data_IF_305270488321
#
_entry.id   IF_305270488321
#
_cell.length_a   1.000
_cell.length_b   1.000
_cell.length_c   1.000
_cell.angle_alpha   90.00
_cell.angle_beta   90.00
_cell.angle_gamma   90.00
#
_symmetry.space_group_name_H-M   'P 1'
#
loop_
_entity.id
_entity.type
_entity.pdbx_description
1 polymer ?
#
# COMPACT_ATOMS: atom_id res chain seq x y z
N UNK A 1 -16.81 1.08 3.88
CA UNK A 1 -16.31 0.62 2.44
C UNK A 1 -15.35 1.25 1.80
N UNK A 2 -14.60 1.28 1.60
CA UNK A 2 -13.23 1.90 0.40
C UNK A 2 -13.97 1.37 -1.00
N UNK A 3 -14.03 2.32 -2.20
CA UNK A 3 -14.29 2.51 -3.78
C UNK A 3 -13.30 1.18 -4.09
N UNK A 4 -12.49 0.57 -3.30
CA UNK A 4 -11.91 -0.57 -3.71
C UNK A 4 -12.50 -2.06 -3.80
N UNK A 5 -13.45 -2.04 -2.98
CA UNK A 5 -14.47 -3.00 -2.70
C UNK A 5 -15.42 -3.67 -4.08
N UNK A 6 -15.38 -4.96 -4.36
CA UNK A 6 -15.80 -5.10 -5.70
C UNK A 6 -17.91 -4.53 -6.07
N UNK A 7 -17.87 -4.43 -4.65
CA UNK A 7 -19.81 -3.69 -5.25
C UNK A 7 -19.23 -2.70 -5.88
N UNK A 8 -18.31 -1.80 -5.59
CA UNK A 8 -18.18 -0.03 -5.74
C UNK A 8 -17.58 0.16 -7.53
N UNK A 9 -16.69 -1.20 -7.71
CA UNK A 9 -16.45 -1.48 -8.91
C UNK A 9 -17.63 -1.99 -9.40
N UNK A 10 -18.27 -3.19 -9.26
CA UNK A 10 -19.23 -4.23 -10.31
C UNK A 10 -20.59 -3.44 -10.77
N UNK A 11 -21.12 -2.22 -9.47
CA UNK A 11 -22.40 -1.59 -8.85
C UNK A 11 -22.26 -0.44 -9.63
N UNK A 12 -20.95 0.49 -9.34
CA UNK A 12 -21.00 2.05 -9.56
C UNK A 12 -20.24 2.88 -10.53
N UNK A 13 -19.02 1.62 -10.28
CA UNK A 13 -18.00 2.14 -11.35
C UNK A 13 -18.22 1.92 -12.96
N UNK A 14 -18.12 0.60 -12.88
CA UNK A 14 -18.53 0.05 -14.14
C UNK A 14 -19.85 0.27 -14.73
N UNK A 15 -20.83 0.50 -13.85
CA UNK A 15 -22.23 1.35 -14.32
C UNK A 15 -22.34 2.77 -14.71
N UNK A 16 -21.01 3.67 -14.56
CA UNK A 16 -21.27 4.55 -14.26
C UNK A 16 -22.22 5.54 -13.16
N UNK A 17 -22.43 4.99 -12.21
CA UNK A 17 -23.33 5.72 -11.10
C UNK A 17 -22.84 6.56 -9.75
N UNK A 18 -23.10 7.56 -10.11
CA UNK A 18 -22.75 8.50 -9.09
C UNK A 18 -23.60 8.12 -7.39
N UNK A 19 -22.14 8.10 -6.97
CA UNK A 19 -22.37 8.17 -5.03
C UNK A 19 -23.44 8.44 -4.68
N UNK A 20 -24.16 8.73 -4.07
CA UNK A 20 -25.99 9.24 -3.72
C UNK A 20 -26.72 9.66 -4.55
N UNK A 21 -27.27 8.51 -5.47
CA UNK A 21 -28.23 8.54 -6.49
C UNK A 21 -29.18 7.23 -5.81
N UNK A 22 -30.29 7.43 -6.48
CA UNK A 22 -31.35 6.82 -6.42
C UNK A 22 -31.83 6.70 -7.71
N UNK A 23 -32.16 5.72 -8.71
CA UNK A 23 -32.32 5.18 -9.49
C UNK A 23 -32.22 3.93 -10.18
N UNK A 24 -32.93 3.80 -11.14
CA UNK A 24 -33.29 2.60 -12.09
C UNK A 24 -32.25 2.23 -13.29
N UNK A 25 -30.96 1.57 -13.26
CA UNK A 25 -30.41 1.50 -14.27
C UNK A 25 -30.01 -0.57 -14.74
N UNK A 26 -30.56 -0.77 -16.06
CA UNK A 26 -31.10 -2.23 -16.42
C UNK A 26 -31.98 -2.55 -15.59
N UNK A 27 -31.32 -3.87 -14.89
CA UNK A 27 -31.51 -4.89 -13.82
C UNK A 27 -31.58 -4.58 -12.26
N UNK A 28 -31.13 -3.02 -12.31
CA UNK A 28 -30.45 -2.70 -11.09
C UNK A 28 -31.03 -1.70 -10.17
N UNK A 29 -31.59 -2.00 -9.09
CA UNK A 29 -32.48 -0.67 -8.57
C UNK A 29 -31.39 0.13 -7.69
N UNK A 30 -30.91 1.39 -7.56
CA UNK A 30 -30.14 1.69 -6.56
C UNK A 30 -30.89 2.98 -5.99
N UNK A 31 -31.01 2.58 -4.56
CA UNK A 31 -31.78 3.39 -3.20
C UNK A 31 -30.44 3.87 -2.51
N UNK A 32 -30.60 5.53 -2.42
CA UNK A 32 -29.81 6.20 -1.41
C UNK A 32 -30.56 6.33 -0.69
N UNK A 33 -30.71 6.18 1.07
CA UNK A 33 -31.47 7.02 2.06
C UNK A 33 -30.29 7.19 3.03
N UNK A 34 -30.54 8.08 3.60
CA UNK A 34 -29.24 8.37 5.02
C UNK A 34 -30.70 9.00 6.11
N UNK A 35 -30.37 9.42 7.14
CA UNK A 35 -31.19 9.63 8.14
C UNK A 35 -31.93 11.20 7.84
N UNK A 36 -31.59 11.92 7.04
CA UNK A 36 -32.27 12.55 6.55
C UNK A 36 -33.93 11.89 6.21
N UNK A 37 -33.72 11.34 5.38
CA UNK A 37 -34.69 10.34 4.62
C UNK A 37 -35.68 10.54 5.92
N UNK A 38 -35.74 10.42 7.32
CA UNK A 38 -36.59 9.80 8.41
C UNK A 38 -36.51 10.87 9.86
N UNK A 39 -35.75 11.72 9.32
CA UNK A 39 -35.52 12.68 10.19
C UNK A 39 -36.43 13.24 11.80
N UNK A 40 -37.56 12.82 11.17
CA UNK A 40 -38.79 13.23 11.92
C UNK A 40 -39.22 12.55 12.93
N UNK A 41 -38.58 10.97 12.61
CA UNK A 41 -38.75 10.07 13.37
C UNK A 41 -37.57 9.78 14.15
N UNK A 42 -36.97 11.02 14.46
CA UNK A 42 -34.98 10.74 15.15
C UNK A 42 -35.16 11.78 16.75
N UNK A 43 -34.70 11.03 17.56
CA UNK A 43 -34.47 11.43 18.56
C UNK A 43 -33.52 12.70 18.63
N UNK A 44 -34.05 14.11 19.26
CA UNK A 44 -32.91 14.54 19.68
C UNK A 44 -31.12 14.67 19.87
N UNK A 45 -31.43 13.82 20.55
CA UNK A 45 -29.82 13.43 21.35
C UNK A 45 -29.62 12.20 19.81
N UNK A 46 -30.06 11.95 19.32
CA UNK A 46 -29.15 10.95 17.94
C UNK A 46 -28.75 12.42 16.88
N UNK A 47 -29.88 12.85 16.80
CA UNK A 47 -29.15 14.25 15.90
C UNK A 47 -28.21 15.12 16.43
N UNK A 48 -28.11 15.50 17.57
CA UNK A 48 -26.74 16.03 18.20
C UNK A 48 -26.07 15.55 17.66
N UNK A 49 -25.87 14.19 18.49
CA UNK A 49 -24.67 13.22 17.97
C UNK A 49 -24.25 13.25 16.44
N UNK A 50 -24.88 13.34 15.31
CA UNK A 50 -24.58 13.36 14.04
C UNK A 50 -24.11 14.44 13.73
N UNK A 51 -24.92 15.82 14.10
CA UNK A 51 -24.17 17.11 14.22
C UNK A 51 -22.65 17.09 14.80
N UNK A 52 -22.62 16.29 15.41
CA UNK A 52 -21.24 16.54 16.59
C UNK A 52 -19.85 15.65 15.62
N UNK A 53 -20.59 14.79 14.80
CA UNK A 53 -20.20 13.21 14.27
C UNK A 53 -19.59 14.68 12.69
N UNK A 54 -20.74 15.17 12.18
CA UNK A 54 -20.53 16.37 11.12
C UNK A 54 -19.49 17.74 11.37
N UNK A 55 -19.21 17.96 12.41
CA UNK A 55 -18.46 19.11 13.07
C UNK A 55 -17.12 18.68 13.16
N UNK A 56 -16.99 17.28 13.72
CA UNK A 56 -15.69 17.02 14.43
C UNK A 56 -14.82 15.96 13.57
N UNK A 57 -15.99 15.23 12.81
CA UNK A 57 -15.12 14.10 11.88
C UNK A 57 -15.61 13.90 10.53
N UNK A 58 -15.63 15.27 9.62
CA UNK A 58 -16.23 15.22 8.48
C UNK A 58 -16.45 14.18 7.72
N UNK A 59 -15.30 13.37 7.33
CA UNK A 59 -15.08 12.43 6.82
C UNK A 59 -15.87 11.02 7.33
N UNK A 60 -15.85 11.04 8.47
CA UNK A 60 -17.05 9.86 9.11
C UNK A 60 -18.35 9.92 8.49
N UNK A 61 -18.40 11.67 9.18
CA UNK A 61 -20.12 11.66 8.38
C UNK A 61 -20.14 11.46 6.92
N UNK A 62 -19.33 11.96 6.08
CA UNK A 62 -19.80 11.79 4.37
C UNK A 62 -20.04 10.45 4.37
N UNK A 63 -18.90 9.54 5.25
CA UNK A 63 -19.15 7.63 5.24
C UNK A 63 -19.77 7.12 5.68
N UNK A 64 -20.13 7.14 7.39
CA UNK A 64 -20.68 6.54 7.94
C UNK A 64 -22.16 7.01 7.76
N UNK A 65 -22.73 8.13 7.67
CA UNK A 65 -23.94 8.92 7.83
C UNK A 65 -24.49 9.05 6.89
N UNK A 66 -24.25 9.48 5.76
CA UNK A 66 -24.46 10.29 4.43
C UNK A 66 -24.05 9.16 3.27
N UNK A 67 -23.46 7.36 3.65
CA UNK A 67 -23.60 6.46 2.81
C UNK A 67 -22.56 6.47 2.30
N UNK A 68 -21.83 7.74 2.00
CA UNK A 68 -20.56 7.26 1.01
C UNK A 68 -19.41 6.33 0.70
N UNK A 69 -18.59 6.35 0.02
CA UNK A 69 -17.67 5.41 -0.18
C UNK A 69 -16.40 6.03 0.39
N UNK A 70 -15.62 6.00 0.71
CA UNK A 70 -14.08 5.99 1.16
C UNK A 70 -12.96 5.85 -0.06
N UNK A 71 -12.16 7.01 0.16
CA UNK A 71 -11.53 6.34 -0.84
C UNK A 71 -9.89 6.13 -0.48
N UNK A 72 -9.78 6.07 1.12
CA UNK A 72 -9.07 5.20 1.85
C UNK A 72 -9.75 5.25 3.03
N UNK A 73 -8.92 3.75 3.87
CA UNK A 73 -9.26 2.78 4.83
C UNK A 73 -9.34 4.45 5.84
N UNK A 74 -10.42 4.12 7.17
CA UNK A 74 -10.09 4.73 8.63
C UNK A 74 -8.51 4.31 8.87
N UNK A 75 -8.15 4.93 9.63
CA UNK A 75 -6.49 5.15 9.82
C UNK A 75 -5.37 4.59 9.07
N UNK A 76 -5.93 4.81 8.25
CA UNK A 76 -4.50 4.21 7.16
C UNK A 76 -3.51 4.65 7.99
N UNK A 77 -1.96 3.75 7.43
CA UNK A 77 -1.18 4.25 8.37
C UNK A 77 -0.17 5.27 7.84
N UNK A 78 -0.20 5.71 6.19
CA UNK A 78 0.84 6.16 5.17
C UNK A 78 -0.24 7.37 4.66
N UNK A 79 -0.12 8.23 5.08
CA UNK A 79 -0.41 9.32 4.65
C UNK A 79 0.14 10.67 4.04
N UNK A 80 1.55 10.08 3.81
CA UNK A 80 2.65 11.25 3.65
C UNK A 80 3.27 10.84 2.00
N UNK A 81 2.41 10.67 1.33
CA UNK A 81 2.72 9.72 -0.10
C UNK A 81 1.51 10.94 -0.76
N UNK A 82 2.40 11.01 -2.35
CA UNK A 82 1.79 11.51 -3.80
C UNK A 82 1.78 10.62 -4.18
N UNK A 83 1.38 10.85 -5.56
CA UNK A 83 1.52 10.35 -7.26
C UNK A 83 2.58 11.22 -8.16
N UNK A 84 3.63 10.89 -8.51
CA UNK A 84 4.84 11.75 -9.52
C UNK A 84 5.89 10.75 -9.87
N UNK A 85 6.74 11.10 -10.55
CA UNK A 85 7.67 10.75 -11.84
C UNK A 85 9.01 9.89 -10.29
N UNK A 86 9.04 8.88 -10.86
CA UNK A 86 10.52 7.76 -10.33
C UNK A 86 11.69 9.07 -10.56
N UNK A 87 12.48 9.08 -9.31
CA UNK A 87 13.77 10.30 -10.09
C UNK A 87 14.95 9.14 -9.67
N UNK A 88 15.90 8.98 -10.30
CA UNK A 88 17.28 8.50 -9.94
C UNK A 88 17.79 9.74 -9.51
N UNK A 89 18.47 9.66 -8.15
CA UNK A 89 18.85 10.85 -7.55
C UNK A 89 20.02 9.97 -6.57
N UNK A 90 20.47 8.62 -6.40
CA UNK A 90 21.28 7.85 -6.23
C UNK A 90 21.26 6.71 -7.00
N UNK A 91 22.41 5.58 -5.50
CA UNK A 91 21.79 4.37 -6.19
C UNK A 91 20.34 3.54 -6.08
N UNK A 92 19.74 3.03 -6.60
CA UNK A 92 18.48 2.19 -6.25
C UNK A 92 18.79 0.79 -5.99
N UNK A 93 17.34 0.62 -5.14
CA UNK A 93 17.85 -0.88 -4.23
C UNK A 93 16.58 -1.13 -4.33
N UNK A 94 16.48 -2.52 -4.53
CA UNK A 94 15.07 -3.25 -5.13
C UNK A 94 15.04 -3.75 -3.74
N UNK A 95 13.24 -3.29 -3.35
CA UNK A 95 12.94 -4.64 -1.72
C UNK A 95 11.81 -5.63 -3.01
N UNK A 96 11.90 -6.61 -2.36
CA UNK A 96 11.45 -8.28 -2.59
C UNK A 96 10.53 -8.75 -1.34
N UNK A 97 9.36 -9.29 -1.45
CA UNK A 97 8.51 -9.56 -0.74
C UNK A 97 7.98 -11.09 -1.47
N UNK A 98 8.22 -12.41 -0.75
CA UNK A 98 7.70 -13.54 -1.29
C UNK A 98 6.56 -14.10 -1.02
N UNK A 99 5.78 -14.25 -2.05
CA UNK A 99 3.70 -14.51 -1.65
C UNK A 99 4.45 -16.30 -2.56
N UNK A 100 3.26 -16.70 -2.49
CA UNK A 100 3.61 -18.60 -3.32
C UNK A 100 1.77 -17.92 -4.13
N UNK A 101 0.83 -18.96 -3.74
CA UNK A 101 -0.68 -19.51 -4.09
C UNK A 101 -1.56 -18.35 -3.98
N UNK A 102 -2.09 -17.68 -2.74
CA UNK A 102 -3.25 -16.58 -2.78
C UNK A 102 -1.82 -15.23 -2.51
N UNK A 103 -0.87 -15.42 -1.98
CA UNK A 103 0.30 -13.77 -1.59
C UNK A 103 0.56 -13.66 -2.88
N UNK A 104 1.03 -12.38 -3.46
CA UNK A 104 1.55 -12.06 -4.37
C UNK A 104 2.76 -12.00 -4.21
N UNK A 105 4.27 -12.43 -4.71
CA UNK A 105 5.34 -12.23 -5.10
C UNK A 105 5.81 -10.67 -5.49
N UNK A 106 6.03 -9.54 -5.08
CA UNK A 106 6.18 -8.24 -5.46
C UNK A 106 7.73 -7.76 -5.74
N UNK A 107 7.93 -7.08 -6.14
CA UNK A 107 9.57 -6.24 -6.73
C UNK A 107 9.33 -4.94 -6.60
N UNK A 108 9.56 -4.13 -5.68
CA UNK A 108 9.56 -2.74 -5.46
C UNK A 108 11.20 -2.05 -5.90
N UNK A 109 11.34 -0.90 -6.52
CA UNK A 109 12.31 -0.13 -6.82
C UNK A 109 12.18 1.37 -5.76
N UNK A 110 13.50 1.38 -5.30
CA UNK A 110 13.48 2.54 -4.48
C UNK A 110 14.31 3.81 -4.86
N UNK A 111 14.50 4.67 -4.78
CA UNK A 111 15.54 5.45 -4.44
C UNK A 111 15.34 6.57 -3.45
N UNK A 112 16.70 7.20 -2.86
CA UNK A 112 16.56 8.22 -1.15
C UNK A 112 16.94 8.78 -1.49
N UNK A 113 16.38 10.20 -1.84
CA UNK A 113 16.88 11.36 -1.65
C UNK A 113 17.23 11.86 0.17
N UNK A 114 18.24 12.09 0.53
CA UNK A 114 18.33 11.66 1.93
C UNK A 114 18.38 13.43 2.40
N UNK A 115 18.32 14.24 1.28
CA UNK A 115 18.52 16.12 1.83
C UNK A 115 17.45 16.21 1.28
N UNK A 116 16.21 15.98 0.97
CA UNK A 116 15.30 16.56 0.67
C UNK A 116 14.51 15.54 1.54
N UNK A 117 14.48 14.29 2.26
CA UNK A 117 13.86 13.68 2.99
C UNK A 117 12.92 13.11 2.17
N UNK A 118 12.58 12.57 0.93
CA UNK A 118 12.32 11.99 -0.15
C UNK A 118 12.63 10.34 -0.45
N UNK A 119 11.47 9.33 -0.48
CA UNK A 119 12.03 8.34 -1.41
C UNK A 119 10.99 8.46 -2.53
N UNK A 120 11.64 7.82 -3.68
CA UNK A 120 11.16 7.87 -4.75
C UNK A 120 10.88 6.29 -4.77
N UNK A 121 9.31 5.88 -5.33
CA UNK A 121 8.71 4.37 -4.82
C UNK A 121 8.41 4.13 -6.39
N UNK A 122 8.53 2.77 -7.05
CA UNK A 122 8.09 2.13 -8.15
C UNK A 122 7.91 0.43 -7.98
N UNK A 123 6.69 0.10 -8.03
CA UNK A 123 6.04 -1.18 -7.74
C UNK A 123 6.76 -1.51 -9.44
N UNK A 124 7.17 -2.75 -9.56
CA UNK A 124 7.73 -3.06 -10.94
C UNK A 124 6.51 -4.27 -11.12
N UNK A 125 6.58 -5.38 -10.18
CA UNK A 125 5.40 -6.20 -10.16
C UNK A 125 4.93 -6.68 -9.47
N UNK A 126 3.33 -7.22 -9.35
CA UNK A 126 2.66 -8.02 -7.97
C UNK A 126 1.75 -9.14 -8.85
N UNK A 127 3.02 -10.63 -8.34
CA UNK A 127 2.29 -11.64 -9.12
C UNK A 127 1.90 -12.54 -8.15
N UNK A 128 1.12 -13.51 -8.68
CA UNK A 128 0.90 -14.58 -7.74
C UNK A 128 1.41 -15.83 -8.32
N UNK A 129 1.53 -16.76 -7.76
CA UNK A 129 2.00 -18.50 -8.20
C UNK A 129 3.29 -18.66 -9.25
N UNK A 130 4.19 -17.02 -8.58
CA UNK A 130 5.68 -17.47 -9.49
C UNK A 130 6.41 -18.87 -9.19
N UNK A 131 6.86 -19.35 -9.94
CA UNK A 131 8.00 -20.07 -9.45
C UNK A 131 9.57 -19.79 -9.58
N UNK A 132 10.01 -19.87 -9.03
CA UNK A 132 11.50 -19.49 -8.52
C UNK A 132 12.52 -19.35 -9.98
N UNK A 133 12.31 -19.89 -10.92
CA UNK A 133 12.66 -19.52 -12.39
C UNK A 133 12.07 -18.10 -12.71
N UNK A 134 10.53 -18.40 -12.93
CA UNK A 134 9.77 -16.66 -13.44
C UNK A 134 10.42 -15.65 -12.34
N UNK A 135 10.27 -15.94 -11.29
CA UNK A 135 11.17 -15.20 -10.14
C UNK A 135 12.39 -14.18 -10.20
N UNK A 136 13.37 -15.11 -10.78
CA UNK A 136 14.73 -14.82 -11.13
C UNK A 136 14.86 -14.09 -12.23
N UNK A 137 13.80 -14.61 -13.58
CA UNK A 137 13.53 -14.18 -15.27
C UNK A 137 13.11 -12.37 -14.73
N UNK A 138 11.74 -12.64 -13.92
CA UNK A 138 11.82 -10.70 -13.84
C UNK A 138 12.63 -10.12 -12.80
N UNK A 139 13.55 -10.43 -11.85
CA UNK A 139 14.72 -9.99 -11.27
C UNK A 139 15.50 -9.47 -12.20
N UNK A 140 15.90 -10.04 -13.05
CA UNK A 140 17.19 -9.86 -13.97
C UNK A 140 16.29 -9.07 -14.88
N UNK A 141 15.13 -8.74 -15.57
CA UNK A 141 14.38 -8.00 -16.73
C UNK A 141 14.86 -6.69 -15.79
N UNK A 142 13.89 -6.52 -14.43
CA UNK A 142 13.72 -5.38 -13.92
C UNK A 142 15.26 -4.68 -13.27
N UNK A 143 15.69 -5.75 -12.46
CA UNK A 143 16.76 -5.19 -11.73
C UNK A 143 18.07 -5.46 -11.98
N UNK A 144 18.07 -6.22 -13.48
CA UNK A 144 19.42 -6.68 -13.86
C UNK A 144 20.26 -6.93 -12.62
N UNK A 145 21.55 -6.23 -12.60
CA UNK A 145 22.56 -6.92 -11.83
C UNK A 145 22.61 -5.79 -9.80
N UNK A 146 21.44 -5.17 -9.90
CA UNK A 146 21.52 -4.28 -8.90
C UNK A 146 21.09 -5.13 -7.68
N UNK A 147 20.96 -4.96 -6.51
CA UNK A 147 21.05 -5.32 -5.13
C UNK A 147 19.21 -5.19 -4.62
N UNK A 148 19.19 -6.35 -4.72
CA UNK A 148 17.65 -6.85 -3.88
C UNK A 148 17.76 -7.02 -2.53
N UNK A 149 16.67 -6.35 -2.07
CA UNK A 149 16.45 -7.06 -0.08
C UNK A 149 15.50 -7.78 -0.20
N UNK A 150 15.39 -8.99 -0.21
CA UNK A 150 14.49 -10.30 0.23
C UNK A 150 13.75 -10.47 1.59
N UNK A 151 12.80 -10.57 1.43
CA UNK A 151 12.18 -11.14 3.11
C UNK A 151 13.13 -12.44 3.29
N UNK A 152 13.41 -12.33 4.28
CA UNK A 152 14.28 -13.19 5.20
C UNK A 152 13.63 -14.85 5.86
N UNK A 153 11.87 -14.84 5.52
CA UNK A 153 11.44 -15.90 5.57
C UNK A 153 12.01 -17.13 4.53
N UNK A 154 12.39 -16.84 3.71
CA UNK A 154 12.48 -17.55 2.30
C UNK A 154 13.71 -17.78 2.22
N UNK A 155 14.90 -18.16 3.00
CA UNK A 155 16.49 -18.07 2.99
C UNK A 155 17.24 -19.34 1.84
N UNK A 156 16.13 -20.33 1.56
CA UNK A 156 16.35 -21.06 0.33
C UNK A 156 15.80 -20.63 -1.31
N UNK A 157 15.09 -20.08 -1.03
CA UNK A 157 14.57 -19.49 -2.68
C UNK A 157 16.08 -18.08 -2.46
N UNK A 158 16.04 -17.37 -1.85
CA UNK A 158 17.46 -16.36 -1.89
C UNK A 158 18.43 -17.30 -2.11
N UNK A 159 18.97 -18.33 -1.78
CA UNK A 159 20.20 -19.01 -2.40
C UNK A 159 19.74 -19.05 -4.10
N UNK A 160 18.17 -19.62 -4.00
CA UNK A 160 18.35 -20.45 -5.78
C UNK A 160 18.45 -19.49 -6.29
N UNK A 161 17.75 -17.86 -5.87
CA UNK A 161 17.65 -16.79 -7.30
C UNK A 161 19.25 -15.89 -7.08
N UNK A 162 20.07 -16.17 -6.37
CA UNK A 162 21.35 -16.25 -6.30
C UNK A 162 22.34 -16.61 -7.30
N UNK A 163 22.14 -18.94 -7.10
CA UNK A 163 22.66 -19.39 -8.50
C UNK A 163 21.96 -19.22 -9.46
N UNK A 164 20.78 -18.45 -9.71
CA UNK A 164 20.04 -18.62 -10.80
C UNK A 164 20.78 -16.59 -11.38
N UNK A 165 21.75 -16.02 -10.75
CA UNK A 165 22.05 -15.16 -11.34
C UNK A 165 21.88 -13.78 -10.59
N UNK A 166 20.91 -13.78 -9.68
CA UNK A 166 20.25 -12.39 -9.33
C UNK A 166 21.46 -12.00 -8.27
N UNK A 167 21.12 -10.75 -7.53
CA UNK A 167 21.92 -10.53 -6.39
C UNK A 167 20.90 -9.59 -5.31
N UNK A 168 20.89 -11.11 -4.85
CA UNK A 168 20.04 -10.88 -3.39
C UNK A 168 20.30 -11.30 -2.26
N UNK A 169 19.66 -9.87 -1.03
CA UNK A 169 20.46 -10.12 0.34
C UNK A 169 19.07 -10.33 1.00
N UNK A 170 19.13 -11.19 2.10
CA UNK A 170 18.08 -11.24 3.09
C UNK A 170 17.95 -9.98 3.97
N UNK A 171 16.75 -9.88 4.03
CA UNK A 171 16.73 -8.77 5.25
C UNK A 171 16.54 -8.99 6.23
N UNK A 172 17.20 -7.97 7.36
CA UNK A 172 17.38 -8.06 8.65
C UNK A 172 16.19 -8.10 9.44
N UNK A 173 15.00 -8.64 9.79
CA UNK A 173 14.13 -8.35 10.93
C UNK A 173 14.57 -8.75 12.78
N UNK A 174 14.31 -7.87 13.16
CA UNK A 174 14.25 -7.68 14.72
C UNK A 174 13.02 -7.91 15.14
N UNK A 175 12.30 -7.99 16.49
CA UNK A 175 11.17 -8.25 16.52
C UNK A 175 10.29 -6.73 16.58
N UNK A 176 10.45 -5.97 16.29
CA UNK A 176 9.33 -4.73 15.95
C UNK A 176 10.01 -4.33 14.52
N UNK A 177 10.80 -5.14 14.03
CA UNK A 177 11.05 -4.39 12.37
C UNK A 177 10.32 -4.15 11.49
N UNK A 178 8.60 -4.63 11.88
CA UNK A 178 7.60 -3.63 11.18
C UNK A 178 7.25 -2.27 11.71
N UNK A 179 7.19 -2.28 12.72
CA UNK A 179 6.95 -0.94 13.07
C UNK A 179 8.12 0.19 13.00
N UNK A 180 9.65 -0.23 13.24
CA UNK A 180 10.87 0.60 12.85
C UNK A 180 10.44 0.54 11.43
N UNK A 181 10.39 -0.30 10.43
CA UNK A 181 9.93 0.25 8.88
C UNK A 181 8.98 0.92 8.18
N UNK A 182 7.88 0.88 9.21
CA UNK A 182 6.73 1.80 9.24
C UNK A 182 7.32 3.56 9.20
N UNK A 183 7.84 3.72 10.47
CA UNK A 183 8.41 5.10 11.15
C UNK A 183 9.35 5.29 10.19
N UNK A 184 10.54 4.53 9.73
CA UNK A 184 10.94 5.00 8.58
C UNK A 184 10.84 5.59 7.66
N UNK A 185 9.37 4.97 6.99
CA UNK A 185 8.82 4.96 6.04
C UNK A 185 7.64 6.42 5.80
N UNK A 186 7.98 6.77 7.52
CA UNK A 186 6.69 7.90 7.84
C UNK A 186 7.49 9.11 7.98
N UNK A 187 8.73 9.04 8.20
CA UNK A 187 10.11 10.42 8.44
C UNK A 187 10.70 10.64 7.05
N UNK A 188 9.75 10.75 5.93
CA UNK A 188 10.21 10.97 4.29
C UNK A 188 8.95 11.02 3.69
N UNK A 189 8.81 11.68 2.74
CA UNK A 189 8.01 12.04 1.87
C UNK A 189 7.77 11.09 0.59
N UNK A 190 6.67 10.32 0.19
CA UNK A 190 6.98 9.08 -0.61
C UNK A 190 6.13 9.86 -2.08
N UNK A 191 7.12 9.77 -2.98
CA UNK A 191 6.78 9.77 -4.07
C UNK A 191 6.68 8.57 -5.05
N UNK A 192 5.51 8.25 -5.49
CA UNK A 192 5.14 6.82 -6.04
C UNK A 192 4.19 7.00 -7.58
N UNK A 193 5.24 6.05 -8.15
CA UNK A 193 4.85 6.12 -9.54
C UNK A 193 3.07 5.79 -9.83
N UNK A 194 2.57 6.48 -11.06
CA UNK A 194 1.10 6.07 -11.27
C UNK A 194 1.00 4.94 -11.69
N UNK A 195 1.72 4.40 -12.26
CA UNK A 195 2.05 2.95 -12.95
C UNK A 195 2.29 1.76 -11.89
N UNK A 196 2.45 2.25 -9.82
CA UNK A 196 1.95 1.37 -9.17
C UNK A 196 0.87 1.03 -8.34
N UNK A 197 0.02 0.47 -9.51
CA UNK A 197 -1.47 0.16 -8.91
C UNK A 197 -1.73 -0.09 -7.44
N UNK A 198 -1.20 -1.30 -7.55
CA UNK A 198 -1.18 -2.22 -6.60
C UNK A 198 -0.23 -1.61 -5.02
N UNK A 199 0.48 -0.92 -5.27
CA UNK A 199 0.83 -0.63 -4.11
C UNK A 199 0.32 0.75 -3.62
N UNK A 200 -0.23 1.81 -4.46
CA UNK A 200 -1.29 2.79 -4.49
C UNK A 200 -2.68 2.06 -3.15
N UNK A 201 -2.82 0.75 -3.98
CA UNK A 201 -3.71 0.55 -3.36
C UNK A 201 -3.81 0.06 -2.05
N UNK A 202 -2.71 -1.01 -2.00
CA UNK A 202 -2.21 -0.66 -0.19
C UNK A 202 -1.44 0.07 0.75
N UNK A 203 -1.48 1.33 0.01
CA UNK A 203 -1.13 2.55 0.91
C UNK A 203 -2.48 3.08 1.26
N UNK A 204 -3.66 2.70 0.18
CA UNK A 204 -4.67 3.57 0.81
C UNK A 204 -5.37 2.68 1.87
N UNK A 205 -4.83 1.24 2.00
CA UNK A 205 -5.97 0.65 2.88
C UNK A 205 -5.13 -0.23 3.98
N UNK A 206 -3.55 0.02 3.90
CA UNK A 206 -2.92 -0.73 5.04
C UNK A 206 -2.84 0.53 6.09
N UNK A 207 -4.24 -0.14 7.48
CA UNK A 207 -4.46 0.69 8.31
C UNK A 207 -4.30 0.27 10.03
N UNK A 208 -4.08 0.97 11.03
CA UNK A 208 -4.08 0.55 12.27
C UNK A 208 -5.10 -0.93 12.74
N UNK A 209 -4.64 -1.67 13.48
CA UNK A 209 -5.96 -2.32 14.11
C UNK A 209 -6.54 -1.46 15.10
N UNK A 210 -8.26 -1.19 15.12
CA UNK A 210 -8.77 -0.46 15.83
C UNK A 210 -9.07 -0.23 17.45
N UNK A 211 -8.38 -1.53 18.19
CA UNK A 211 -7.94 -2.52 19.49
C UNK A 211 -6.81 -2.11 19.91
N UNK A 212 -5.98 -2.12 18.62
CA UNK A 212 -4.62 -2.08 19.40
C UNK A 212 -3.63 -1.08 17.88
N UNK A 213 -3.77 0.06 18.55
CA UNK A 213 -2.95 1.65 17.82
C UNK A 213 -1.41 0.80 17.50
N UNK A 214 -0.55 0.43 17.81
CA UNK A 214 0.61 0.36 17.25
C UNK A 214 0.56 -1.06 16.63
N UNK A 215 -0.45 -2.19 16.35
CA UNK A 215 -0.39 -3.26 15.39
C UNK A 215 -0.81 -3.09 14.16
N UNK A 216 -0.30 -2.98 13.06
CA UNK A 216 -1.02 -3.00 11.62
C UNK A 216 -1.74 -4.22 11.37
N UNK A 217 -2.68 -4.18 10.42
CA UNK A 217 -3.28 -5.23 9.80
C UNK A 217 -3.02 -6.10 8.72
N UNK A 218 -3.10 -7.75 8.94
CA UNK A 218 -2.11 -8.16 8.18
C UNK A 218 -2.78 -8.94 6.74
N UNK A 219 -3.43 -7.20 6.08
CA UNK A 219 -3.53 -7.41 4.59
C UNK A 219 -3.00 -5.78 4.35
N UNK A 220 -2.90 -6.07 2.60
CA UNK A 220 -2.16 -4.71 2.08
C UNK A 220 -0.94 -4.43 2.08
N UNK A 221 -0.31 -5.19 2.53
CA UNK A 221 1.16 -4.89 3.49
C UNK A 221 2.43 -5.61 2.13
N UNK A 222 2.10 -6.50 1.34
CA UNK A 222 3.28 -6.78 0.53
C UNK A 222 4.17 -6.00 -0.46
N UNK A 223 3.72 -4.75 -0.99
CA UNK A 223 4.76 -4.39 -1.57
C UNK A 223 4.76 -3.03 -0.43
N UNK A 224 4.32 -2.97 0.12
CA UNK A 224 4.63 -1.97 1.71
C UNK A 224 6.13 -3.08 1.82
N UNK A 225 5.82 -3.81 2.76
CA UNK A 225 6.69 -4.93 3.39
C UNK A 225 7.88 -4.71 1.69
N UNK A 226 7.87 -5.02 1.05
CA UNK A 226 9.46 -5.29 0.02
C UNK A 226 9.83 -3.40 0.49
N UNK A 227 8.73 -2.35 0.03
CA UNK A 227 9.40 -1.16 0.40
C UNK A 227 10.09 -0.97 1.53
N UNK A 228 9.27 -1.50 2.78
CA UNK A 228 10.19 -1.33 3.82
C UNK A 228 11.63 -2.07 4.22
N UNK A 229 11.72 -3.17 3.63
CA UNK A 229 12.76 -3.73 3.32
C UNK A 229 14.06 -3.08 2.20
N UNK A 230 13.84 -2.72 1.22
CA UNK A 230 14.55 -1.46 0.51
C UNK A 230 15.39 -0.55 1.48
N UNK A 231 14.03 0.44 1.85
CA UNK A 231 14.72 1.60 2.52
C UNK A 231 15.13 1.33 4.06
N UNK A 232 14.75 0.18 4.85
CA UNK A 232 15.82 0.08 5.83
C UNK A 232 16.85 -0.19 5.72
N UNK A 233 17.33 -1.17 4.69
CA UNK A 233 18.52 -1.57 3.98
C UNK A 233 19.71 -0.64 3.92
N UNK A 234 18.73 0.54 2.80
CA UNK A 234 19.63 1.71 2.30
C UNK A 234 19.91 2.92 3.17
N UNK A 235 19.27 3.06 4.47
CA UNK A 235 19.01 3.72 5.53
C UNK A 235 19.38 2.95 6.60
N UNK A 236 20.38 1.81 6.97
CA UNK A 236 21.25 1.27 8.39
C UNK A 236 22.08 1.30 7.78
N UNK A 237 22.61 0.92 6.42
CA UNK A 237 23.76 0.19 6.23
C UNK A 237 24.30 1.20 4.51
N UNK A 238 24.56 2.73 5.08
CA UNK A 238 24.51 4.04 4.23
C UNK A 238 25.74 3.84 2.98
N UNK A 239 26.71 3.12 3.40
CA UNK A 239 28.03 2.62 2.89
C UNK A 239 28.20 1.52 1.99
N UNK A 240 27.32 0.64 2.29
CA UNK A 240 27.40 -0.95 1.57
C UNK A 240 27.08 -0.51 -0.41
N UNK A 241 25.69 0.25 -0.16
CA UNK A 241 25.39 0.89 -1.76
C UNK A 241 26.70 1.58 -2.82
N UNK A 242 27.59 2.13 -2.56
CA UNK A 242 28.82 1.99 -3.10
C UNK A 242 30.02 1.36 -3.29
N UNK A 243 29.90 0.06 -3.00
CA UNK A 243 30.87 -0.54 -3.90
C UNK A 243 30.23 -1.17 -5.40
N UNK A 244 31.17 -0.60 -6.61
CA UNK A 244 31.27 -1.18 -7.52
C UNK A 244 32.50 -2.06 -7.51
N UNK A 245 32.35 -3.17 -7.27
CA UNK A 245 33.32 -4.29 -7.90
C UNK A 245 33.70 -3.84 -9.72
N UNK A 246 34.62 -3.77 -9.29
CA UNK A 246 35.48 -3.64 -10.83
C UNK A 246 35.67 -4.65 -11.73
#
# INVERSE_FOLDING_TARGET
TTKEHFIYDKFFESKGIEQGSSLIKNDTTYIHTTYLDNIENLSESFLNQVENIRVRRPEKYKHAIMGGWLDKAEGVIFTNWKLGDFKEVGVSVFGQDYGFSNDPTTLVKTNIDKTNKIIYVQLLYYKQALTTSQIARLNSEYAEKNLIVGDNSEPRLISELNALGNNVVATIKGADSVIYGITLLQDYDLIVSEDSVDLIKELNNYSWLEKKSKTPIDKHNHAIDALRYAVAYQLDNPTRGQYFIR
#
